data_IF_743443061432
#
_entry.id   IF_743443061432
#
_cell.length_a   1.000
_cell.length_b   1.000
_cell.length_c   1.000
_cell.angle_alpha   90.00
_cell.angle_beta   90.00
_cell.angle_gamma   90.00
#
_symmetry.space_group_name_H-M   'P 1'
#
loop_
_entity.id
_entity.type
_entity.pdbx_description
1 polymer ?
#
# COMPACT_ATOMS: atom_id res chain seq x y z
N UNK A 1 -14.53 -48.04 23.92
CA UNK A 1 -13.99 -47.93 22.88
C UNK A 1 -13.28 -46.99 22.04
N UNK A 2 -12.25 -46.10 22.78
CA UNK A 2 -11.65 -45.23 22.11
C UNK A 2 -11.61 -44.21 21.38
N UNK A 3 -11.62 -42.99 22.20
CA UNK A 3 -10.96 -41.70 20.83
C UNK A 3 -11.01 -41.75 19.68
N UNK A 4 -10.97 -40.76 18.77
CA UNK A 4 -10.32 -39.86 17.65
C UNK A 4 -10.77 -38.96 17.06
N UNK A 5 -11.11 -37.83 18.10
CA UNK A 5 -9.90 -36.30 17.90
C UNK A 5 -9.60 -36.16 16.31
N UNK A 6 -10.79 -35.24 15.49
CA UNK A 6 -10.47 -34.46 14.69
C UNK A 6 -10.12 -32.93 14.77
N UNK A 7 -8.84 -32.43 15.49
CA UNK A 7 -8.50 -30.92 15.61
C UNK A 7 -8.69 -30.39 14.40
N UNK A 8 -9.46 -29.59 14.80
CA UNK A 8 -9.39 -28.36 14.16
C UNK A 8 -8.14 -27.36 14.25
N UNK A 9 -7.49 -27.47 12.88
CA UNK A 9 -6.19 -26.70 12.98
C UNK A 9 -6.82 -25.45 12.12
N UNK A 10 -7.75 -24.72 13.59
CA UNK A 10 -7.96 -23.26 13.26
C UNK A 10 -6.44 -22.35 13.39
N UNK A 11 -5.84 -22.08 12.47
CA UNK A 11 -5.04 -21.17 12.36
C UNK A 11 -5.19 -20.04 13.37
N UNK A 12 -4.97 -19.84 14.33
CA UNK A 12 -5.07 -18.32 14.83
C UNK A 12 -4.52 -17.22 13.79
N UNK A 13 -6.08 -16.51 13.01
CA UNK A 13 -6.39 -15.08 12.75
C UNK A 13 -5.51 -14.18 13.73
N UNK A 14 -4.05 -13.88 12.97
CA UNK A 14 -3.19 -13.18 13.71
C UNK A 14 -4.20 -11.63 13.86
N UNK A 15 -4.11 -11.70 15.14
CA UNK A 15 -5.10 -10.40 16.10
C UNK A 15 -3.88 -9.56 15.59
N UNK A 16 -4.93 -8.82 14.50
CA UNK A 16 -3.91 -7.30 13.94
C UNK A 16 -3.76 -6.76 15.45
N UNK A 17 -3.05 -6.15 16.17
CA UNK A 17 -3.07 -5.27 17.38
C UNK A 17 -3.95 -3.97 16.97
N UNK A 18 -4.84 -3.83 17.50
CA UNK A 18 -5.50 -2.31 17.33
C UNK A 18 -4.56 -1.53 17.22
N UNK A 19 -4.58 -0.54 15.86
CA UNK A 19 -3.64 0.77 15.75
C UNK A 19 -4.11 1.81 16.63
N UNK A 20 -2.73 1.83 17.38
CA UNK A 20 -3.09 3.28 18.60
C UNK A 20 -4.05 4.11 17.93
N UNK A 21 -5.15 4.55 18.58
CA UNK A 21 -5.69 5.35 17.93
C UNK A 21 -6.13 6.40 18.21
N UNK A 22 -4.65 7.31 17.91
CA UNK A 22 -3.99 8.64 17.79
C UNK A 22 -2.98 8.57 17.46
N UNK A 23 -2.18 8.49 16.25
CA UNK A 23 -1.13 9.31 15.64
C UNK A 23 -1.63 10.84 16.06
N UNK A 24 -0.94 11.49 16.28
CA UNK A 24 -0.81 12.87 16.14
C UNK A 24 -1.16 13.10 14.63
N UNK A 25 -2.04 14.42 14.50
CA UNK A 25 -2.84 14.83 13.37
C UNK A 25 -1.82 15.32 12.28
N UNK A 26 -0.43 15.65 12.60
CA UNK A 26 0.54 16.19 11.48
C UNK A 26 0.84 14.41 11.30
N UNK A 27 0.91 13.89 12.00
CA UNK A 27 1.56 12.42 11.46
C UNK A 27 -0.04 11.45 10.40
N UNK A 28 -0.89 11.83 10.79
CA UNK A 28 -1.78 10.97 10.46
C UNK A 28 -2.43 11.83 8.78
N UNK A 29 -1.99 13.32 8.73
CA UNK A 29 -2.32 14.27 7.38
C UNK A 29 -1.08 13.79 6.02
N UNK A 30 0.24 13.42 7.20
CA UNK A 30 1.60 12.37 6.45
C UNK A 30 0.68 11.36 5.63
N UNK A 31 0.15 10.23 6.64
CA UNK A 31 -0.28 9.37 5.44
C UNK A 31 -1.40 9.06 4.91
N UNK A 32 -2.39 10.24 5.14
CA UNK A 32 -3.34 10.64 4.08
C UNK A 32 -2.97 11.08 2.87
N UNK A 33 -1.99 11.81 2.96
CA UNK A 33 -1.22 12.11 1.53
C UNK A 33 -0.32 11.06 1.24
N UNK A 34 0.28 10.22 1.23
CA UNK A 34 1.12 8.71 1.02
C UNK A 34 -0.35 7.78 0.17
N UNK A 35 -1.19 7.78 1.12
CA UNK A 35 -2.57 6.98 1.03
C UNK A 35 -2.88 7.61 -0.56
N UNK A 36 -3.19 8.96 -0.61
CA UNK A 36 -3.38 9.51 -2.00
C UNK A 36 -2.61 9.06 -2.90
N UNK A 37 -1.72 9.40 -2.96
CA UNK A 37 -0.85 9.11 -3.78
C UNK A 37 -0.39 7.30 -4.01
N UNK A 38 -0.83 6.56 -3.36
CA UNK A 38 -1.37 5.22 -3.65
C UNK A 38 -2.29 4.78 -4.43
N UNK A 39 -3.35 5.83 -4.01
CA UNK A 39 -4.83 5.64 -4.97
C UNK A 39 -4.79 6.33 -6.43
N UNK A 40 -4.18 7.38 -6.67
CA UNK A 40 -3.79 8.00 -7.72
C UNK A 40 -2.99 7.16 -8.20
N UNK A 41 -1.92 6.58 -8.03
CA UNK A 41 -1.10 5.36 -8.67
C UNK A 41 -1.88 4.09 -9.01
N UNK A 42 -2.82 3.96 -8.22
CA UNK A 42 -3.58 2.51 -8.32
C UNK A 42 -4.78 2.68 -9.50
N UNK A 43 -5.23 3.94 -9.35
CA UNK A 43 -5.89 4.28 -10.50
C UNK A 43 -5.45 4.92 -12.08
N UNK A 44 -4.39 4.97 -11.80
CA UNK A 44 -3.82 5.03 -13.42
C UNK A 44 -3.55 3.54 -13.86
N UNK A 45 -2.94 2.77 -13.06
CA UNK A 45 -2.36 1.40 -12.92
C UNK A 45 -4.12 0.04 -13.21
N UNK A 46 -5.18 0.57 -13.06
CA UNK A 46 -6.12 -0.31 -13.14
C UNK A 46 -6.44 0.35 -14.59
N UNK A 47 -6.60 0.16 -15.46
CA UNK A 47 -7.18 0.41 -16.93
C UNK A 47 -8.32 0.37 -16.40
N UNK A 48 -8.78 1.56 -16.97
CA UNK A 48 -10.50 1.15 -17.38
C UNK A 48 -10.72 0.46 -18.52
N UNK A 49 -11.70 -0.91 -17.96
CA UNK A 49 -11.38 -1.67 -18.71
C UNK A 49 -12.86 -1.15 -20.29
N UNK A 50 -12.68 -0.25 -20.79
CA UNK A 50 -13.88 0.43 -21.44
C UNK A 50 -12.83 1.26 -23.22
N UNK A 51 -11.36 1.31 -22.88
CA UNK A 51 -10.90 1.74 -24.01
C UNK A 51 -10.09 1.01 -25.13
N UNK A 52 -10.84 0.78 -26.45
CA UNK A 52 -10.58 0.03 -27.69
C UNK A 52 -9.08 -0.32 -28.13
N UNK A 53 -8.72 -1.57 -28.10
CA UNK A 53 -7.82 -2.31 -28.53
C UNK A 53 -6.60 -2.10 -28.96
N UNK A 54 -6.97 -0.51 -30.25
CA UNK A 54 -6.00 -0.37 -30.94
C UNK A 54 -5.40 0.95 -30.69
N UNK A 55 -5.49 1.79 -29.15
CA UNK A 55 -4.84 2.45 -28.39
C UNK A 55 -4.29 2.38 -27.11
N UNK A 56 -4.47 0.76 -26.92
CA UNK A 56 -4.06 0.71 -25.56
C UNK A 56 -2.48 0.68 -25.18
N UNK A 57 -1.63 0.45 -25.97
CA UNK A 57 -0.22 0.59 -25.99
C UNK A 57 0.62 1.91 -25.49
N UNK A 58 0.01 3.13 -26.23
CA UNK A 58 0.41 4.24 -25.73
C UNK A 58 -0.14 4.76 -24.44
N UNK A 59 -1.66 4.31 -24.12
CA UNK A 59 -1.85 4.60 -23.26
C UNK A 59 -1.66 3.90 -21.74
N UNK A 60 -1.11 2.77 -21.77
CA UNK A 60 -0.57 1.72 -20.83
C UNK A 60 0.58 2.58 -20.54
N UNK A 61 1.05 2.60 -21.25
CA UNK A 61 2.39 3.54 -21.09
C UNK A 61 2.59 4.66 -20.41
N UNK A 62 1.79 5.62 -20.68
CA UNK A 62 1.73 6.83 -20.14
C UNK A 62 0.81 6.70 -18.90
N UNK A 63 0.31 5.71 -18.67
CA UNK A 63 -0.91 5.13 -17.29
C UNK A 63 0.52 4.67 -16.17
N UNK A 64 1.16 4.07 -16.89
CA UNK A 64 2.48 3.44 -16.16
C UNK A 64 3.31 4.53 -15.66
N UNK A 65 3.64 5.68 -16.50
CA UNK A 65 4.46 6.80 -16.25
C UNK A 65 3.51 7.86 -14.95
N UNK A 66 2.65 7.63 -15.11
CA UNK A 66 1.88 8.63 -14.38
C UNK A 66 1.79 7.88 -13.03
N UNK A 67 1.40 6.62 -13.09
CA UNK A 67 1.79 5.82 -11.64
C UNK A 67 3.01 6.04 -11.13
N UNK A 68 4.24 5.84 -12.03
CA UNK A 68 5.01 5.92 -11.31
C UNK A 68 5.84 6.83 -10.34
N UNK A 69 5.40 8.55 -11.15
CA UNK A 69 4.85 9.71 -10.81
C UNK A 69 4.83 9.69 -9.23
N UNK A 70 3.14 9.19 -9.14
CA UNK A 70 2.63 8.80 -7.61
C UNK A 70 3.42 8.23 -6.74
N UNK A 71 3.91 7.03 -7.22
CA UNK A 71 4.37 6.19 -6.38
C UNK A 71 6.02 7.10 -5.94
N UNK A 72 6.80 7.59 -6.66
CA UNK A 72 7.90 8.03 -6.15
C UNK A 72 7.52 9.66 -5.02
N UNK A 73 6.48 10.38 -5.57
CA UNK A 73 6.24 10.72 -4.60
C UNK A 73 5.68 10.46 -3.15
N UNK A 74 4.89 9.32 -2.98
CA UNK A 74 4.55 9.16 -1.97
C UNK A 74 5.90 8.18 -1.09
N UNK A 75 6.67 7.48 -2.02
CA UNK A 75 7.88 6.87 -1.66
C UNK A 75 8.58 8.01 -0.63
N UNK A 76 9.48 9.42 -1.27
CA UNK A 76 9.73 10.43 -1.33
C UNK A 76 9.42 10.71 0.23
N UNK A 77 7.63 11.21 0.21
CA UNK A 77 7.03 10.89 1.71
C UNK A 77 7.66 10.32 2.72
N UNK A 78 7.49 9.24 2.36
CA UNK A 78 7.72 8.36 3.76
C UNK A 78 8.75 7.89 3.90
N UNK A 79 9.56 8.30 3.07
CA UNK A 79 11.19 7.89 3.24
C UNK A 79 11.58 9.82 4.26
N UNK A 80 10.94 10.80 3.95
CA UNK A 80 10.98 11.43 4.36
C UNK A 80 10.64 11.51 6.15
N UNK A 81 9.41 11.29 6.25
CA UNK A 81 8.60 10.77 7.81
C UNK A 81 9.20 9.56 8.29
N UNK A 82 9.85 8.50 7.50
CA UNK A 82 10.48 7.44 8.40
C UNK A 82 11.32 7.96 9.75
N UNK A 83 12.25 8.80 9.38
CA UNK A 83 12.94 9.24 11.08
C UNK A 83 12.17 9.51 12.33
N UNK A 84 10.78 10.50 11.83
CA UNK A 84 9.98 11.00 12.95
C UNK A 84 9.30 10.23 13.41
N UNK A 85 8.71 9.27 12.43
CA UNK A 85 7.38 8.27 12.63
C UNK A 85 8.13 6.87 13.68
N UNK A 86 9.54 6.79 13.69
CA UNK A 86 10.68 5.79 14.02
C UNK A 86 10.96 6.47 15.82
N UNK A 87 11.06 7.47 16.22
CA UNK A 87 11.47 8.55 17.13
C UNK A 87 10.43 8.26 17.98
N UNK A 88 9.07 8.55 17.29
CA UNK A 88 7.60 8.72 18.47
C UNK A 88 7.37 6.74 19.04
N UNK A 89 8.56 6.15 18.64
CA UNK A 89 8.63 5.22 19.69
C UNK A 89 8.91 5.59 20.93
N UNK A 90 8.46 5.59 22.43
CA UNK A 90 8.65 5.50 23.62
C UNK A 90 9.99 5.00 24.04
N UNK A 91 9.95 3.91 23.77
CA UNK A 91 11.22 2.27 23.79
C UNK A 91 11.61 2.47 22.91
N UNK A 92 13.02 1.22 22.92
CA UNK A 92 13.69 1.35 21.83
C UNK A 92 13.03 -0.40 21.22
N UNK A 93 11.87 -0.70 21.77
CA UNK A 93 11.15 -2.09 21.05
C UNK A 93 10.30 -0.99 20.03
N UNK A 94 9.69 -0.36 20.56
CA UNK A 94 8.74 0.40 19.93
C UNK A 94 9.43 0.85 18.61
N UNK A 95 11.06 1.15 18.49
CA UNK A 95 11.26 2.14 17.26
C UNK A 95 11.30 1.31 16.44
N UNK A 96 12.62 -0.07 17.21
CA UNK A 96 12.58 -1.21 16.46
C UNK A 96 11.48 -1.36 15.46
N UNK A 97 10.09 -1.96 15.79
CA UNK A 97 9.16 -2.26 15.45
C UNK A 97 8.87 -1.29 14.04
N UNK A 98 8.18 0.16 14.96
CA UNK A 98 8.44 1.32 13.84
C UNK A 98 9.25 1.09 12.72
N UNK A 99 10.59 1.18 12.48
CA UNK A 99 11.67 0.75 11.68
C UNK A 99 11.34 -0.05 10.52
N UNK A 100 11.23 -1.33 11.27
CA UNK A 100 10.78 -2.27 10.43
C UNK A 100 9.49 -2.79 9.28
N UNK A 101 8.41 -1.80 10.41
CA UNK A 101 7.43 -1.58 9.86
C UNK A 101 7.53 -0.11 8.29
N UNK A 102 8.27 0.58 8.45
CA UNK A 102 9.17 1.36 7.09
C UNK A 102 9.85 0.57 6.42
N UNK A 103 10.32 -0.42 6.72
CA UNK A 103 11.15 -0.87 5.58
C UNK A 103 9.97 -1.97 4.90
N UNK A 104 8.92 -2.50 5.59
CA UNK A 104 8.01 -3.06 5.20
C UNK A 104 7.51 -2.42 3.98
N UNK A 105 7.03 -0.87 4.20
CA UNK A 105 6.29 0.33 3.35
C UNK A 105 6.99 0.55 2.45
N UNK A 106 8.25 0.85 2.21
CA UNK A 106 9.44 1.48 1.44
C UNK A 106 9.66 -0.09 0.58
N UNK A 107 9.67 -1.13 1.02
CA UNK A 107 9.75 -2.55 -0.01
C UNK A 107 8.19 -2.52 -0.68
N UNK A 108 7.40 -2.24 -0.30
CA UNK A 108 6.18 -2.08 -1.15
C UNK A 108 6.36 -1.36 -2.16
N UNK A 109 6.52 0.25 -1.86
CA UNK A 109 6.87 1.16 -2.89
C UNK A 109 7.68 0.87 -3.68
N UNK A 110 8.83 0.34 -3.41
CA UNK A 110 9.76 -0.19 -4.68
C UNK A 110 9.12 -1.18 -5.61
N UNK A 111 8.48 -2.49 -5.02
CA UNK A 111 8.04 -3.29 -5.79
C UNK A 111 7.05 -2.86 -6.43
N UNK A 112 6.15 -1.71 -6.30
CA UNK A 112 5.12 -1.45 -7.25
C UNK A 112 5.53 -0.13 -8.36
N UNK A 113 6.81 0.20 -7.90
CA UNK A 113 7.52 1.26 -8.61
C UNK A 113 8.24 0.71 -9.92
N UNK A 114 8.68 -0.78 -9.91
CA UNK A 114 9.46 -0.84 -10.25
C UNK A 114 7.97 -2.09 -11.62
N UNK A 115 6.95 -2.47 -10.89
CA UNK A 115 5.65 -2.69 -11.91
C UNK A 115 5.39 -1.69 -12.97
N UNK A 116 5.22 -0.01 -12.50
CA UNK A 116 4.61 0.93 -12.78
C UNK A 116 5.85 0.93 -14.31
N UNK A 117 7.35 1.27 -13.69
CA UNK A 117 7.97 1.43 -14.65
C UNK A 117 8.12 0.34 -16.23
N UNK A 118 7.90 -1.11 -15.37
CA UNK A 118 7.90 -2.17 -17.02
C UNK A 118 6.67 -2.06 -17.45
N UNK A 119 5.54 -1.43 -17.10
CA UNK A 119 4.42 -0.95 -18.07
C UNK A 119 4.77 0.49 -18.49
N UNK A 120 5.18 1.08 -17.95
CA UNK A 120 5.35 2.44 -19.00
C UNK A 120 6.99 2.21 -19.76
N UNK A 121 7.28 1.23 -19.99
CA UNK A 121 8.54 0.79 -20.83
C UNK A 121 7.81 -0.20 -22.07
N UNK A 122 6.60 -0.61 -21.82
CA UNK A 122 5.41 -1.27 -22.50
C UNK A 122 6.16 -2.97 -22.29
N UNK A 123 6.93 -3.14 -21.10
CA UNK A 123 7.18 -4.39 -21.11
C UNK A 123 6.01 -5.05 -20.39
N UNK A 124 5.45 -6.67 -20.07
CA UNK A 124 4.56 -7.45 -19.74
C UNK A 124 4.99 -7.53 -18.42
N UNK A 125 3.86 -6.56 -18.07
CA UNK A 125 4.01 -6.12 -15.95
C UNK A 125 3.69 -7.70 -15.67
N UNK A 126 4.05 -8.03 -14.20
CA UNK A 126 4.27 -9.46 -13.33
C UNK A 126 2.29 -9.73 -13.34
N UNK A 127 2.21 -10.59 -13.38
CA UNK A 127 0.44 -11.46 -13.51
C UNK A 127 -0.44 -11.46 -12.11
N UNK A 128 0.40 -10.82 -11.03
CA UNK A 128 -0.28 -9.98 -9.92
C UNK A 128 0.13 -9.01 -9.22
N UNK A 129 -0.66 -7.87 -8.84
CA UNK A 129 -0.56 -6.56 -8.69
C UNK A 129 0.49 -6.78 -7.14
N UNK A 130 1.04 -5.39 -7.17
CA UNK A 130 2.27 -5.03 -6.10
C UNK A 130 1.54 -5.22 -4.73
N UNK A 131 2.40 -5.49 -3.69
CA UNK A 131 1.62 -5.64 -2.39
C UNK A 131 1.27 -4.56 -1.44
N UNK A 132 1.41 -3.26 -2.76
CA UNK A 132 1.10 -1.74 -2.46
C UNK A 132 -0.16 -1.65 -2.49
N UNK A 133 -1.20 -2.11 -3.94
CA UNK A 133 -2.56 -2.23 -3.86
C UNK A 133 -3.10 -3.50 -3.44
N UNK A 134 -2.75 -5.03 -2.80
CA UNK A 134 -3.62 -5.49 -2.08
C UNK A 134 -4.31 -5.50 -0.91
N UNK A 135 -5.42 -5.83 -0.10
CA UNK A 135 -5.83 -6.10 0.44
C UNK A 135 -5.76 -6.94 1.43
N UNK A 136 -5.05 -6.88 2.29
CA UNK A 136 -4.31 -8.46 3.50
C UNK A 136 -3.70 -8.13 4.11
N UNK A 137 -3.89 -6.91 4.70
CA UNK A 137 -3.55 -6.60 6.52
C UNK A 137 -1.92 -6.04 6.01
N UNK A 138 -1.26 -6.26 5.48
CA UNK A 138 0.34 -6.08 5.21
C UNK A 138 0.81 -4.79 5.73
N UNK A 139 0.15 -3.95 5.11
CA UNK A 139 0.17 -2.46 5.48
C UNK A 139 -0.68 -1.48 6.01
N UNK A 140 -0.85 -1.82 7.65
CA UNK A 140 -2.18 -1.24 7.87
C UNK A 140 -2.00 -0.02 8.17
N UNK A 141 -1.17 1.13 8.08
CA UNK A 141 -1.32 2.51 8.03
C UNK A 141 -1.99 2.67 7.00
N UNK A 142 -1.72 2.44 5.50
CA UNK A 142 -1.38 2.61 4.25
C UNK A 142 -3.43 2.59 4.08
N UNK A 143 -3.83 0.88 4.40
CA UNK A 143 -4.69 0.90 4.31
C UNK A 143 -6.22 0.82 4.90
N UNK A 144 -5.71 1.79 6.23
CA UNK A 144 -6.11 2.50 7.27
C UNK A 144 -7.08 3.74 6.12
N UNK A 145 -5.65 4.67 5.80
CA UNK A 145 -5.95 5.98 5.37
C UNK A 145 -6.71 5.99 3.66
N UNK A 146 -6.40 4.26 3.17
CA UNK A 146 -7.03 4.12 1.59
C UNK A 146 -8.66 4.05 2.19
N UNK A 147 -9.02 3.54 2.88
CA UNK A 147 -10.46 3.20 3.25
C UNK A 147 -11.24 4.46 3.50
N UNK A 148 -10.73 5.10 4.33
CA UNK A 148 -11.26 5.93 5.02
C UNK A 148 -11.31 7.39 3.74
N UNK A 149 -10.93 6.95 2.68
CA UNK A 149 -11.01 8.06 1.56
C UNK A 149 -12.45 6.68 0.36
N UNK A 150 -12.10 6.08 0.63
CA UNK A 150 -13.34 5.16 -0.39
C UNK A 150 -14.63 5.53 0.52
N UNK A 151 -14.64 5.77 1.76
CA UNK A 151 -16.20 6.10 2.10
C UNK A 151 -16.71 7.20 1.78
N UNK A 152 -15.73 8.14 1.52
CA UNK A 152 -16.43 9.74 1.08
C UNK A 152 -16.70 9.57 -0.59
N UNK A 153 -16.19 8.49 -1.50
CA UNK A 153 -16.30 8.35 -2.65
C UNK A 153 -17.91 7.65 -2.78
N UNK A 154 -18.48 7.20 -1.75
CA UNK A 154 -19.96 6.82 -1.85
C UNK A 154 -21.18 7.49 -1.47
N UNK A 155 -20.72 8.51 -1.55
CA UNK A 155 -21.79 9.86 -1.49
C UNK A 155 -21.82 11.00 -2.41
N UNK A 156 -22.02 10.40 -3.61
CA UNK A 156 -22.73 11.29 -4.63
C UNK A 156 -23.56 10.63 -5.77
#
# INVERSE_FOLDING_TARGET
>A
MILTLLRSLRRPARRTAPLPDTLPQADQRVWRVIAERTDLAYLDLVPASVIEPRELDVTERAAGARAATHLWAGRFLLNRYRDQYVRAGVTLLERLRRHREMEGYLSAFAEALAYARAQAEGERSAPWPPRLFQTGGQLPLLQRYRRDRHAYTAVV
#
